data_IF_915727253790
#
_entry.id   IF_915727253790
#
_cell.length_a   1.000
_cell.length_b   1.000
_cell.length_c   1.000
_cell.angle_alpha   90.00
_cell.angle_beta   90.00
_cell.angle_gamma   90.00
#
_symmetry.space_group_name_H-M   'P 1'
#
loop_
_entity.id
_entity.type
_entity.pdbx_description
1 polymer ?
#
# COMPACT_ATOMS: atom_id res chain seq x y z
N UNK A 1 -21.48 8.78 4.10
CA UNK A 1 -21.52 7.25 3.39
C UNK A 1 -20.53 6.21 4.00
N UNK A 2 -20.81 5.21 4.74
CA UNK A 2 -20.20 4.01 5.48
C UNK A 2 -19.24 3.66 4.65
N UNK A 3 -17.78 3.20 4.74
CA UNK A 3 -16.97 2.69 4.04
C UNK A 3 -17.49 1.81 3.78
N UNK A 4 -18.24 0.44 4.04
CA UNK A 4 -18.63 -0.33 3.69
C UNK A 4 -19.86 -0.52 2.39
N UNK A 5 -20.82 0.78 2.12
CA UNK A 5 -21.44 0.74 1.16
C UNK A 5 -20.60 0.79 -0.25
N UNK A 6 -19.71 1.09 -0.56
CA UNK A 6 -18.80 0.93 -1.68
C UNK A 6 -18.34 -0.95 -1.61
N UNK A 7 -18.84 -0.90 -3.04
CA UNK A 7 -18.37 -2.60 -3.50
C UNK A 7 -16.75 -2.91 -3.31
N UNK A 8 -16.46 -1.80 -3.37
CA UNK A 8 -14.66 -1.68 -3.54
C UNK A 8 -14.01 -2.46 -2.25
N UNK A 9 -14.66 -1.47 -1.40
CA UNK A 9 -14.00 -1.50 -0.19
C UNK A 9 -14.49 -2.42 0.94
N UNK A 10 -16.14 -3.05 0.49
CA UNK A 10 -16.15 -4.34 0.98
C UNK A 10 -15.37 -5.66 0.30
N UNK A 11 -14.58 -5.56 -0.96
CA UNK A 11 -14.12 -6.63 -1.25
C UNK A 11 -12.62 -6.42 -1.35
N UNK A 12 -12.00 -5.23 -1.25
CA UNK A 12 -10.74 -5.15 -0.17
C UNK A 12 -11.06 -5.38 1.24
N UNK A 13 -12.25 -5.45 2.00
CA UNK A 13 -11.87 -5.81 3.26
C UNK A 13 -11.84 -7.11 3.12
N UNK A 14 -12.68 -8.24 2.57
CA UNK A 14 -12.72 -9.86 2.28
C UNK A 14 -11.52 -10.02 1.94
N UNK A 15 -11.04 -9.44 1.17
CA UNK A 15 -9.41 -10.03 0.79
C UNK A 15 -8.34 -9.96 1.79
N UNK A 16 -8.30 -8.70 2.42
CA UNK A 16 -7.64 -9.12 3.17
C UNK A 16 -8.01 -9.88 4.51
N UNK A 17 -9.12 -9.81 4.80
CA UNK A 17 -8.95 -10.97 5.86
C UNK A 17 -9.02 -12.20 5.43
N UNK A 18 -8.61 -12.65 3.87
CA UNK A 18 -8.53 -13.73 3.09
C UNK A 18 -6.62 -13.92 3.21
N UNK A 19 -6.26 -12.61 2.69
CA UNK A 19 -4.61 -12.28 2.90
C UNK A 19 -3.99 -12.97 4.10
N UNK A 20 -4.73 -12.15 5.46
CA UNK A 20 -4.29 -12.03 6.70
C UNK A 20 -5.01 -13.10 7.87
N UNK A 21 -5.28 -14.07 7.05
CA UNK A 21 -6.22 -15.19 8.06
C UNK A 21 -5.33 -15.68 8.68
N UNK A 22 -4.39 -15.96 9.17
CA UNK A 22 -3.70 -16.03 10.33
C UNK A 22 -3.23 -15.11 11.59
N UNK A 23 -3.19 -14.00 10.95
CA UNK A 23 -3.03 -13.09 11.28
C UNK A 23 -3.61 -11.87 11.29
N UNK A 24 -4.27 -11.69 12.78
CA UNK A 24 -5.79 -11.44 12.75
C UNK A 24 -5.58 -9.67 12.78
N UNK A 25 -4.64 -9.23 13.37
CA UNK A 25 -4.26 -7.60 13.84
C UNK A 25 -4.25 -7.05 12.60
N UNK A 26 -3.62 -7.31 10.93
CA UNK A 26 -3.61 -7.05 10.14
C UNK A 26 -4.82 -7.18 9.07
N UNK A 27 -5.90 -8.23 9.50
CA UNK A 27 -7.07 -8.50 8.56
C UNK A 27 -7.76 -6.77 8.56
N UNK A 28 -8.01 -6.10 9.18
CA UNK A 28 -8.95 -4.81 8.81
C UNK A 28 -8.48 -3.84 8.15
N UNK A 29 -8.49 -3.15 7.05
CA UNK A 29 -8.43 -2.13 6.29
C UNK A 29 -9.22 -0.91 7.51
N UNK A 30 -8.33 -0.11 8.03
CA UNK A 30 -8.69 1.27 8.64
C UNK A 30 -10.26 1.20 8.95
N UNK A 31 -11.11 0.59 9.52
CA UNK A 31 -12.49 0.52 9.12
C UNK A 31 -12.77 -0.68 10.76
N UNK A 32 -13.62 0.49 11.24
CA UNK A 32 -14.11 -0.02 12.70
C UNK A 32 -15.06 -0.85 12.34
N UNK A 33 -14.66 -2.28 13.39
CA UNK A 33 -15.48 -3.72 12.94
C UNK A 33 -16.73 -3.02 14.17
N UNK A 34 -17.88 -3.71 13.73
CA UNK A 34 -19.15 -2.72 14.30
C UNK A 34 -19.29 -3.61 15.53
N UNK A 35 -18.75 -4.95 15.42
CA UNK A 35 -18.84 -6.49 16.44
C UNK A 35 -17.70 -5.79 17.66
N UNK A 36 -16.21 -5.55 17.41
CA UNK A 36 -15.62 -4.97 17.88
C UNK A 36 -16.04 -3.76 19.03
N UNK A 37 -16.95 -2.97 18.00
CA UNK A 37 -17.42 -1.73 18.79
C UNK A 37 -18.30 -1.91 19.59
N UNK A 38 -19.25 -2.63 19.73
CA UNK A 38 -20.70 -3.40 20.26
C UNK A 38 -19.97 -3.73 21.55
N UNK A 39 -19.09 -4.08 21.39
CA UNK A 39 -18.40 -5.39 22.89
C UNK A 39 -17.22 -4.12 23.67
N UNK A 40 -17.34 -2.90 23.28
CA UNK A 40 -15.86 -2.04 23.59
C UNK A 40 -16.73 -1.63 24.97
N UNK A 41 -16.43 -1.91 26.35
CA UNK A 41 -16.29 -1.69 27.59
C UNK A 41 -15.57 0.32 27.50
N UNK A 42 -16.58 0.53 28.53
CA UNK A 42 -15.53 2.21 28.83
C UNK A 42 -14.39 1.70 30.11
N UNK A 43 -14.03 0.54 30.39
CA UNK A 43 -13.09 0.07 31.48
C UNK A 43 -12.10 -0.12 29.94
N UNK A 44 -12.30 -1.01 28.48
CA UNK A 44 -11.81 -1.03 27.31
C UNK A 44 -10.46 0.36 27.17
N UNK A 45 -11.36 1.45 27.10
CA UNK A 45 -10.98 2.87 26.86
C UNK A 45 -10.63 3.22 27.28
N UNK A 46 -10.46 3.13 29.16
CA UNK A 46 -9.75 4.09 29.79
C UNK A 46 -8.39 3.24 29.95
N UNK A 47 -7.92 1.95 29.98
CA UNK A 47 -6.87 1.51 29.75
C UNK A 47 -6.42 1.48 28.38
N UNK A 48 -7.04 1.83 27.34
CA UNK A 48 -5.96 2.44 26.01
C UNK A 48 -5.43 3.70 26.61
N UNK A 49 -6.51 4.41 27.03
CA UNK A 49 -5.62 5.58 27.27
C UNK A 49 -4.56 5.77 28.52
N UNK A 50 -4.61 5.00 28.98
CA UNK A 50 -3.37 4.76 30.20
C UNK A 50 -2.11 4.49 29.61
N UNK A 51 -2.64 3.52 28.05
CA UNK A 51 -1.42 2.86 27.77
C UNK A 51 -0.55 3.75 26.56
N UNK A 52 -1.68 4.98 26.47
CA UNK A 52 -0.85 6.30 25.43
C UNK A 52 0.17 6.62 26.12
N UNK A 53 -0.11 6.99 27.46
CA UNK A 53 0.96 7.73 28.68
C UNK A 53 1.74 6.97 28.73
N UNK A 54 2.20 5.90 28.79
CA UNK A 54 3.10 4.48 28.88
C UNK A 54 3.77 4.17 27.32
N UNK A 55 3.60 4.96 26.15
CA UNK A 55 3.82 4.87 24.86
C UNK A 55 5.20 5.86 24.20
N UNK A 56 6.30 5.40 23.64
CA UNK A 56 6.92 6.59 23.35
C UNK A 56 6.19 7.61 22.27
N UNK A 57 6.52 9.14 22.76
CA UNK A 57 6.03 10.29 22.00
C UNK A 57 6.80 10.66 21.31
N UNK A 58 6.38 11.61 20.10
CA UNK A 58 7.35 12.23 19.53
C UNK A 58 6.43 13.19 18.48
N UNK A 59 6.87 14.44 18.89
CA UNK A 59 6.25 15.52 18.33
C UNK A 59 7.23 16.05 16.78
N UNK A 60 6.20 16.36 16.39
CA UNK A 60 6.39 17.62 14.77
C UNK A 60 6.09 18.62 14.63
N UNK A 61 6.77 19.92 14.70
CA UNK A 61 5.94 21.17 14.21
C UNK A 61 7.45 21.72 13.08
N UNK A 62 6.61 22.50 12.36
CA UNK A 62 7.67 23.72 11.75
C UNK A 62 7.55 24.75 13.06
N UNK A 63 8.40 25.11 13.58
CA UNK A 63 9.06 26.12 14.89
C UNK A 63 9.95 27.51 14.26
N UNK A 64 9.60 28.49 14.75
CA UNK A 64 11.08 29.57 14.96
C UNK A 64 11.97 29.19 15.81
N UNK A 65 11.33 29.13 16.46
CA UNK A 65 12.60 28.65 18.12
C UNK A 65 12.44 27.17 18.61
N UNK A 66 13.70 26.76 17.73
CA UNK A 66 13.75 24.69 18.22
C UNK A 66 14.18 25.11 19.77
N UNK A 67 14.64 25.88 20.45
CA UNK A 67 15.15 25.94 21.98
C UNK A 67 13.64 25.74 22.47
N UNK A 68 12.94 26.78 21.99
CA UNK A 68 11.59 27.42 23.17
C UNK A 68 10.68 25.93 22.94
N UNK A 69 10.63 25.63 21.58
CA UNK A 69 9.48 24.11 21.55
C UNK A 69 10.21 23.16 22.06
N UNK A 70 11.48 22.66 22.10
CA UNK A 70 11.71 21.85 23.05
C UNK A 70 11.41 21.72 24.45
N UNK A 71 11.36 23.19 24.95
CA UNK A 71 11.42 23.71 26.46
C UNK A 71 10.20 23.59 26.53
N UNK A 72 9.51 23.90 25.94
CA UNK A 72 7.75 23.57 26.06
C UNK A 72 7.31 22.02 25.69
N UNK A 73 7.90 21.36 24.95
CA UNK A 73 7.27 19.92 24.49
C UNK A 73 7.83 19.60 25.72
N UNK A 74 9.06 19.57 26.15
CA UNK A 74 9.00 18.90 27.43
C UNK A 74 8.61 19.03 28.94
N UNK A 75 8.22 20.70 28.79
CA UNK A 75 7.42 20.45 29.76
C UNK A 75 5.50 20.18 29.92
N UNK A 76 5.09 20.48 29.02
CA UNK A 76 3.67 19.54 28.98
C UNK A 76 3.86 18.48 28.71
N UNK A 77 4.54 17.48 27.79
CA UNK A 77 4.85 15.92 27.49
C UNK A 77 5.29 15.13 28.26
N UNK A 78 5.64 15.88 29.55
CA UNK A 78 6.71 15.03 30.40
C UNK A 78 5.93 13.52 31.25
N UNK A 79 4.41 14.09 30.95
CA UNK A 79 3.49 13.23 31.61
C UNK A 79 3.44 11.94 30.36
N UNK A 80 4.11 11.79 29.53
CA UNK A 80 4.35 10.44 28.90
C UNK A 80 5.65 9.82 29.33
N UNK A 81 5.92 8.61 29.97
CA UNK A 81 6.40 8.14 30.64
C UNK A 81 7.66 7.11 30.07
N UNK A 82 7.38 6.61 28.97
CA UNK A 82 7.86 5.82 28.13
C UNK A 82 9.39 6.47 27.87
N UNK A 83 10.29 5.60 28.07
CA UNK A 83 11.69 5.33 27.71
C UNK A 83 12.07 4.22 26.44
N UNK A 84 11.21 4.06 26.01
CA UNK A 84 11.10 2.66 24.69
C UNK A 84 11.80 3.77 23.63
N UNK A 85 12.53 3.55 22.58
CA UNK A 85 12.87 3.88 21.26
C UNK A 85 11.54 3.79 20.27
N UNK A 86 11.07 5.28 19.58
CA UNK A 86 10.03 5.33 18.67
C UNK A 86 10.49 4.25 17.16
N UNK A 87 11.71 4.01 17.33
CA UNK A 87 12.36 3.04 16.14
C UNK A 87 11.79 1.80 16.07
N UNK A 88 11.11 1.51 15.38
CA UNK A 88 11.06 0.02 14.63
C UNK A 88 11.70 -0.52 13.28
N UNK A 89 12.73 -0.75 12.72
CA UNK A 89 13.18 -1.15 11.66
C UNK A 89 12.53 -2.38 10.95
N UNK A 90 11.87 -3.26 11.95
CA UNK A 90 11.45 -4.18 11.60
C UNK A 90 9.62 -3.99 11.61
N UNK A 91 9.70 -3.75 10.22
CA UNK A 91 7.72 -3.63 9.93
C UNK A 91 7.35 -4.54 9.48
N UNK A 92 8.13 -5.57 8.68
CA UNK A 92 7.72 -6.66 7.28
C UNK A 92 7.18 -7.37 8.45
N UNK A 93 6.17 -7.93 8.42
CA UNK A 93 5.02 -9.04 8.82
C UNK A 93 5.72 -10.53 7.59
N UNK A 94 6.31 -11.32 8.66
CA UNK A 94 6.21 -12.43 8.04
C UNK A 94 4.80 -12.87 7.86
N UNK A 95 4.52 -13.60 6.71
CA UNK A 95 3.35 -14.47 6.58
C UNK A 95 3.50 -16.07 6.07
N UNK A 96 2.80 -16.85 6.17
CA UNK A 96 2.06 -18.55 5.48
C UNK A 96 1.63 -17.64 4.51
N UNK A 97 2.32 -18.22 3.23
CA UNK A 97 2.24 -18.00 1.94
C UNK A 97 1.06 -19.04 1.44
N UNK A 98 -0.53 -18.82 1.95
CA UNK A 98 -1.14 -19.85 1.52
C UNK A 98 -2.05 -19.04 0.54
N UNK A 99 -2.01 -19.86 -0.65
CA UNK A 99 -2.94 -19.28 -1.80
C UNK A 99 -4.73 -19.21 -1.72
N UNK A 100 -4.94 -18.99 -2.15
CA UNK A 100 -6.58 -18.58 -2.37
C UNK A 100 -7.26 -17.96 -3.95
N UNK A 101 -8.74 -18.47 -3.90
CA UNK A 101 -9.17 -18.26 -5.38
C UNK A 101 -10.60 -18.35 -4.22
N UNK A 102 -11.54 -17.15 -4.12
CA UNK A 102 -12.52 -17.13 -3.89
C UNK A 102 -13.20 -16.03 -4.01
N UNK A 103 -14.89 -16.49 -4.07
CA UNK A 103 -15.58 -15.19 -4.51
C UNK A 103 -17.09 -15.35 -3.46
N UNK A 104 -17.73 -14.26 -3.54
CA UNK A 104 -18.94 -14.15 -2.77
C UNK A 104 -20.05 -13.22 -3.62
N UNK A 105 -21.53 -13.77 -3.85
CA UNK A 105 -22.17 -13.27 -4.35
C UNK A 105 -22.89 -11.52 -3.68
N UNK A 106 -23.20 -10.95 -4.40
CA UNK A 106 -23.45 -9.55 -3.87
C UNK A 106 -24.40 -8.83 -5.02
N UNK A 107 -25.16 -8.20 -4.66
CA UNK A 107 -26.22 -7.29 -5.39
C UNK A 107 -26.09 -5.89 -6.33
N UNK A 108 -24.56 -6.37 -6.73
CA UNK A 108 -24.22 -5.03 -7.28
C UNK A 108 -23.90 -5.36 -8.50
N UNK A 109 -24.14 -4.05 -9.64
CA UNK A 109 -24.00 -4.12 -11.22
C UNK A 109 -22.62 -4.60 -11.53
N UNK A 110 -21.58 -4.41 -10.87
CA UNK A 110 -20.16 -4.38 -11.48
C UNK A 110 -19.70 -5.32 -10.37
N UNK A 111 -19.10 -6.59 -10.73
CA UNK A 111 -17.98 -7.32 -9.91
C UNK A 111 -16.93 -6.48 -9.51
N UNK A 112 -16.31 -7.01 -8.15
CA UNK A 112 -14.80 -6.10 -7.94
C UNK A 112 -13.93 -7.71 -8.12
N UNK A 113 -12.83 -7.29 -8.85
CA UNK A 113 -11.73 -8.30 -8.98
C UNK A 113 -10.41 -7.75 -8.31
N UNK A 114 -10.29 -8.66 -7.41
CA UNK A 114 -8.94 -8.64 -6.65
C UNK A 114 -7.75 -9.47 -6.83
N UNK A 115 -6.44 -9.43 -6.99
CA UNK A 115 -5.52 -10.39 -7.46
C UNK A 115 -4.14 -10.08 -6.31
N UNK A 116 -3.62 -10.36 -5.64
CA UNK A 116 -2.50 -9.69 -4.71
C UNK A 116 -1.58 -11.12 -4.86
N UNK A 117 -0.22 -9.86 -5.35
CA UNK A 117 1.25 -10.58 -5.40
C UNK A 117 1.91 -10.49 -4.64
N UNK A 118 2.21 -11.43 -3.97
CA UNK A 118 3.43 -12.19 -2.86
C UNK A 118 5.12 -11.47 -3.81
N UNK A 119 5.36 -10.61 -3.18
CA UNK A 119 6.73 -10.71 -3.68
C UNK A 119 7.79 -10.70 -2.79
N UNK A 120 8.74 -11.20 -2.54
CA UNK A 120 10.04 -11.32 -1.90
C UNK A 120 10.63 -10.03 -1.77
N UNK A 121 10.78 -9.35 -0.73
CA UNK A 121 11.84 -8.03 -0.50
C UNK A 121 13.37 -9.10 -1.22
N UNK A 122 13.19 -7.61 -1.97
CA UNK A 122 14.98 -8.19 -2.85
C UNK A 122 15.51 -7.14 -1.36
N UNK A 123 16.20 -8.19 -0.65
CA UNK A 123 16.86 -7.34 0.29
C UNK A 123 18.08 -6.69 0.46
N UNK A 124 18.79 -7.05 -1.17
CA UNK A 124 19.78 -6.41 -2.17
C UNK A 124 19.55 -5.29 -2.42
N UNK A 125 18.15 -4.09 -2.74
CA UNK A 125 17.80 -3.22 -3.06
C UNK A 125 18.60 -1.99 -1.86
N UNK A 126 19.01 -1.12 -1.91
CA UNK A 126 18.74 -0.10 -0.84
C UNK A 126 17.69 0.72 -0.32
N UNK A 127 16.16 0.29 -0.99
CA UNK A 127 15.25 0.46 -0.76
C UNK A 127 13.88 -0.17 -1.24
N UNK A 128 13.97 -1.34 -0.82
CA UNK A 128 12.77 -2.36 -1.57
C UNK A 128 11.64 -2.28 -1.70
N UNK A 129 10.88 -1.12 -1.05
CA UNK A 129 10.09 -0.11 -1.62
C UNK A 129 9.66 0.66 -3.34
N UNK A 130 10.58 1.14 -3.72
CA UNK A 130 10.50 1.91 -4.94
C UNK A 130 9.97 0.44 -6.03
N UNK A 131 10.27 -0.60 -6.42
CA UNK A 131 10.67 -1.63 -7.41
C UNK A 131 8.86 -1.55 -7.49
N UNK A 132 8.22 -2.28 -6.33
CA UNK A 132 7.13 -2.32 -5.96
C UNK A 132 5.77 -1.16 -6.41
N UNK A 133 6.79 0.09 -6.34
CA UNK A 133 5.81 1.40 -6.54
C UNK A 133 6.04 1.80 -7.42
N UNK A 134 6.93 1.44 -8.16
CA UNK A 134 7.50 1.85 -9.60
C UNK A 134 6.52 0.68 -10.65
N UNK A 135 6.24 -0.31 -9.86
CA UNK A 135 5.50 -1.64 -10.71
C UNK A 135 3.99 -1.44 -10.83
N UNK A 136 3.59 -0.46 -9.61
CA UNK A 136 2.13 -0.45 -9.76
C UNK A 136 1.90 0.77 -10.40
N UNK A 137 2.34 1.77 -10.98
CA UNK A 137 2.69 2.86 -11.76
C UNK A 137 2.04 2.08 -12.94
N UNK A 138 3.56 1.46 -13.54
CA UNK A 138 3.64 0.98 -14.56
C UNK A 138 1.82 -0.07 -14.73
N UNK A 139 1.81 -0.71 -14.27
CA UNK A 139 0.59 -1.52 -14.31
C UNK A 139 -0.88 -0.76 -14.24
N UNK A 140 -1.08 -0.43 -13.26
CA UNK A 140 -2.37 0.42 -13.05
C UNK A 140 -2.53 2.21 -12.82
N UNK A 141 -1.51 2.75 -12.66
CA UNK A 141 -1.90 3.91 -11.61
C UNK A 141 -1.72 4.97 -12.57
N UNK A 142 -1.97 4.96 -13.78
CA UNK A 142 -1.61 6.08 -15.01
C UNK A 142 -2.85 5.47 -16.35
N UNK A 143 -3.01 6.83 -16.72
CA UNK A 143 -3.97 6.19 -17.91
C UNK A 143 -3.07 5.67 -19.58
N UNK A 144 -1.31 5.89 -18.96
CA UNK A 144 -0.52 4.99 -19.74
C UNK A 144 0.15 3.35 -19.29
N UNK A 145 -0.72 3.51 -17.97
CA UNK A 145 -0.33 1.91 -17.77
C UNK A 145 -1.03 0.60 -18.53
N UNK A 146 -0.28 -0.41 -18.16
CA UNK A 146 0.00 -1.47 -19.15
C UNK A 146 -2.02 -2.16 -19.30
N UNK A 147 -2.27 -2.14 -18.02
CA UNK A 147 -3.70 -2.26 -17.47
C UNK A 147 -4.59 -1.29 -17.65
N UNK A 148 -4.04 -0.39 -17.68
CA UNK A 148 -5.41 0.09 -18.52
C UNK A 148 -5.07 0.23 -19.62
N UNK A 149 -4.49 0.41 -20.35
CA UNK A 149 -5.06 0.24 -22.00
C UNK A 149 -5.49 -0.98 -21.95
N UNK A 150 -4.81 -2.40 -21.95
CA UNK A 150 -5.50 -3.59 -22.24
C UNK A 150 -6.86 -4.08 -21.66
N UNK A 151 -6.90 -3.51 -20.74
CA UNK A 151 -8.47 -3.51 -19.77
C UNK A 151 -9.74 -2.75 -20.65
N UNK A 152 -9.65 -1.53 -20.73
CA UNK A 152 -9.77 -0.56 -21.58
C UNK A 152 -10.20 -1.29 -23.19
N UNK A 153 -9.07 -1.46 -23.54
CA UNK A 153 -9.06 -1.86 -25.33
C UNK A 153 -9.98 -2.95 -25.37
N UNK A 154 -9.93 -4.12 -24.42
CA UNK A 154 -10.48 -5.53 -24.34
C UNK A 154 -12.05 -5.69 -23.76
N UNK A 155 -11.72 -4.80 -22.72
CA UNK A 155 -12.82 -5.06 -21.87
C UNK A 155 -14.15 -3.62 -22.10
N UNK A 156 -13.69 -2.63 -22.46
CA UNK A 156 -14.48 -0.97 -22.70
C UNK A 156 -13.92 -0.22 -21.79
N UNK A 157 -14.27 1.04 -22.25
CA UNK A 157 -13.94 2.11 -21.98
C UNK A 157 -13.74 2.81 -20.51
N UNK A 158 -14.95 1.95 -20.01
CA UNK A 158 -15.55 2.37 -18.53
C UNK A 158 -14.72 2.34 -17.32
N UNK A 159 -13.83 0.98 -17.40
CA UNK A 159 -13.56 0.14 -16.13
C UNK A 159 -12.27 0.69 -15.37
N UNK A 160 -12.23 1.16 -13.91
CA UNK A 160 -11.08 1.63 -13.30
C UNK A 160 -10.18 0.27 -13.26
N UNK A 161 -8.60 -0.03 -13.20
CA UNK A 161 -7.87 -0.84 -12.70
C UNK A 161 -6.97 0.58 -11.97
N UNK A 162 -6.57 -0.66 -10.77
CA UNK A 162 -5.68 0.59 -10.01
C UNK A 162 -4.61 -1.00 -9.29
N UNK A 163 -3.37 -0.34 -9.20
CA UNK A 163 -2.66 -1.11 -8.27
C UNK A 163 -1.89 -0.33 -6.92
N UNK A 164 -2.31 -1.13 -5.58
CA UNK A 164 -2.29 -0.58 -4.32
C UNK A 164 -0.68 -1.53 -4.41
N UNK A 165 -0.14 -1.04 -3.33
CA UNK A 165 1.39 -1.63 -2.73
C UNK A 165 1.31 -1.42 -1.01
N UNK A 166 1.61 -2.51 -0.41
CA UNK A 166 1.53 -3.09 0.97
C UNK A 166 3.16 -3.30 0.61
N UNK A 167 3.99 -2.35 1.33
CA UNK A 167 5.27 -2.48 1.17
C UNK A 167 5.72 -3.48 2.27
N UNK A 168 5.19 -3.07 3.56
CA UNK A 168 5.40 -4.14 4.93
C UNK A 168 5.07 -5.75 4.60
N UNK A 169 3.84 -5.57 4.04
CA UNK A 169 3.18 -7.09 4.09
C UNK A 169 3.80 -8.01 3.01
N UNK A 170 4.66 -7.15 2.01
CA UNK A 170 4.90 -8.15 0.72
C UNK A 170 3.74 -7.97 -0.55
N UNK A 171 2.86 -7.07 -0.07
CA UNK A 171 1.77 -7.26 -1.50
C UNK A 171 1.45 -6.42 -2.28
N UNK A 172 1.49 -6.72 -3.71
CA UNK A 172 1.42 -5.80 -4.87
C UNK A 172 -0.52 -6.24 -5.34
N UNK A 173 -1.23 -5.37 -4.65
CA UNK A 173 -2.97 -5.86 -4.91
C UNK A 173 -3.21 -5.15 -6.59
N UNK A 174 -3.39 -5.55 -7.20
CA UNK A 174 -4.44 -5.13 -8.34
C UNK A 174 -5.72 -5.27 -8.03
N UNK A 175 -6.54 -4.03 -8.84
CA UNK A 175 -8.23 -3.90 -8.79
C UNK A 175 -8.67 -3.77 -9.50
N UNK A 176 -10.00 -4.50 -9.75
CA UNK A 176 -10.70 -3.74 -10.95
C UNK A 176 -11.99 -3.62 -10.59
N UNK A 177 -13.06 -3.14 -11.21
CA UNK A 177 -14.77 -2.87 -11.25
C UNK A 177 -14.81 -3.82 -12.99
N UNK A 178 -15.56 -4.91 -13.09
CA UNK A 178 -16.14 -5.10 -14.42
C UNK A 178 -17.44 -5.72 -14.86
N UNK A 179 -18.24 -6.02 -15.75
CA UNK A 179 -19.46 -6.59 -15.97
C UNK A 179 -19.00 -8.33 -15.31
N UNK A 180 -19.78 -8.68 -14.39
CA UNK A 180 -19.50 -10.32 -13.83
C UNK A 180 -19.17 -11.31 -15.14
N UNK A 181 -19.55 -11.29 -16.06
CA UNK A 181 -19.38 -11.90 -17.27
C UNK A 181 -18.26 -12.03 -17.86
N UNK A 182 -16.91 -10.58 -17.16
CA UNK A 182 -16.07 -10.27 -17.85
C UNK A 182 -14.73 -10.77 -16.78
N UNK A 183 -15.22 -11.07 -15.35
CA UNK A 183 -14.26 -11.41 -14.41
C UNK A 183 -13.67 -12.25 -15.12
N UNK A 184 -13.63 -13.52 -15.69
CA UNK A 184 -12.71 -14.68 -16.27
C UNK A 184 -11.36 -14.17 -17.13
N UNK A 185 -12.07 -13.21 -18.12
CA UNK A 185 -11.11 -12.41 -19.12
C UNK A 185 -10.60 -11.20 -18.20
N UNK A 186 -10.71 -10.60 -17.14
CA UNK A 186 -9.71 -9.75 -16.44
C UNK A 186 -8.66 -10.15 -15.97
N UNK A 187 -8.96 -11.62 -15.50
CA UNK A 187 -7.87 -11.74 -14.49
C UNK A 187 -7.07 -12.64 -15.49
N UNK A 188 -7.44 -13.05 -16.20
CA UNK A 188 -6.36 -13.61 -17.88
C UNK A 188 -5.53 -12.70 -18.22
N UNK A 189 -5.88 -11.26 -18.40
CA UNK A 189 -5.45 -10.01 -18.79
C UNK A 189 -4.08 -9.76 -17.77
N UNK A 190 -4.82 -9.29 -16.40
CA UNK A 190 -4.30 -9.25 -15.43
C UNK A 190 -2.70 -10.07 -15.42
N UNK A 191 -3.06 -11.36 -15.58
CA UNK A 191 -2.25 -12.26 -15.21
C UNK A 191 -1.39 -12.17 -16.58
N UNK A 192 -1.65 -12.46 -17.68
CA UNK A 192 -0.88 -12.27 -19.40
C UNK A 192 0.20 -10.98 -18.91
N UNK A 193 -0.37 -9.33 -18.16
CA UNK A 193 0.67 -8.69 -18.22
C UNK A 193 2.06 -9.21 -17.26
N UNK A 194 1.62 -9.93 -16.49
CA UNK A 194 2.62 -9.94 -15.36
C UNK A 194 3.66 -10.74 -16.39
N UNK A 195 3.41 -12.13 -16.59
CA UNK A 195 3.84 -13.07 -17.76
C UNK A 195 4.71 -12.51 -18.70
N UNK A 196 3.82 -11.74 -19.24
CA UNK A 196 4.87 -10.65 -19.87
C UNK A 196 6.17 -9.84 -19.63
N UNK A 197 5.97 -9.37 -18.61
CA UNK A 197 7.03 -9.01 -17.82
C UNK A 197 8.75 -9.98 -17.50
N UNK A 198 7.51 -10.89 -16.86
CA UNK A 198 8.48 -11.90 -16.64
C UNK A 198 9.50 -12.64 -17.79
N UNK A 199 8.95 -12.35 -19.00
CA UNK A 199 9.48 -12.83 -20.53
C UNK A 199 10.23 -11.81 -20.99
N UNK A 200 10.31 -10.23 -20.52
CA UNK A 200 11.07 -9.29 -20.74
C UNK A 200 10.10 -8.59 -21.93
N UNK A 201 9.05 -8.64 -22.12
CA UNK A 201 8.38 -7.95 -22.63
C UNK A 201 7.98 -6.59 -22.48
N UNK A 202 8.53 -5.77 -22.11
CA UNK A 202 8.59 -4.25 -21.63
C UNK A 202 8.12 -3.38 -22.20
N UNK A 203 6.71 -2.58 -22.07
CA UNK A 203 6.82 -1.53 -22.70
C UNK A 203 7.47 -0.17 -22.63
N UNK A 204 8.37 0.01 -23.23
CA UNK A 204 9.27 1.44 -22.53
C UNK A 204 9.12 2.64 -22.27
N UNK A 205 7.42 3.31 -23.30
CA UNK A 205 7.01 4.13 -23.14
C UNK A 205 6.44 4.53 -21.97
N UNK A 206 5.42 3.23 -21.11
CA UNK A 206 4.87 3.62 -20.36
C UNK A 206 5.82 3.33 -19.29
N UNK A 207 6.85 2.15 -18.78
CA UNK A 207 7.75 2.63 -18.05
C UNK A 207 8.50 4.28 -18.04
N UNK A 208 9.15 4.63 -18.43
CA UNK A 208 9.59 5.54 -18.88
C UNK A 208 8.25 7.12 -18.43
N UNK A 209 7.15 6.61 -18.68
CA UNK A 209 6.19 7.62 -18.18
C UNK A 209 6.00 7.27 -17.10
N UNK A 210 5.80 6.22 -16.55
CA UNK A 210 5.70 5.59 -15.17
C UNK A 210 7.03 6.15 -13.95
N UNK A 211 7.83 6.51 -14.34
CA UNK A 211 9.34 6.89 -13.28
C UNK A 211 8.74 8.48 -13.44
N UNK A 212 8.25 9.11 -14.72
CA UNK A 212 8.80 10.58 -14.69
C UNK A 212 7.02 11.18 -14.18
N UNK A 213 6.25 10.28 -13.72
CA UNK A 213 4.86 10.87 -13.10
C UNK A 213 5.31 10.54 -11.09
N UNK A 214 6.05 9.38 -11.29
CA UNK A 214 6.47 9.31 -9.87
C UNK A 214 7.43 10.51 -9.52
N UNK A 215 8.70 10.66 -9.97
CA UNK A 215 9.42 11.92 -9.86
C UNK A 215 8.89 13.42 -9.91
N UNK A 216 7.85 13.70 -10.74
CA UNK A 216 6.90 14.80 -10.03
C UNK A 216 6.06 14.79 -8.83
N UNK A 217 5.66 13.68 -8.37
CA UNK A 217 5.01 13.63 -7.88
C UNK A 217 5.57 13.71 -6.10
N UNK A 218 6.70 13.32 -6.29
CA UNK A 218 7.70 13.26 -5.40
C UNK A 218 8.49 14.98 -4.78
N UNK A 219 8.59 15.71 -6.60
CA UNK A 219 9.39 17.43 -6.29
C UNK A 219 8.08 18.06 -5.64
N UNK A 220 6.76 17.10 -6.39
CA UNK A 220 5.60 17.94 -5.38
C UNK A 220 5.41 17.81 -3.77
N UNK A 221 5.90 16.37 -3.28
CA UNK A 221 5.80 16.75 -1.84
C UNK A 221 6.64 17.13 -1.09
N UNK A 222 7.62 17.63 -1.70
CA UNK A 222 9.10 19.00 -0.86
C UNK A 222 7.88 20.22 -0.66
N UNK A 223 7.20 20.67 -1.60
CA UNK A 223 6.53 21.90 -1.55
C UNK A 223 4.92 22.00 -0.58
N UNK A 224 4.89 20.72 -0.08
CA UNK A 224 3.39 20.03 0.91
C UNK A 224 4.15 19.95 2.26
N UNK A 225 3.96 20.60 3.22
CA UNK A 225 4.41 20.51 4.92
C UNK A 225 3.63 19.21 5.43
N UNK A 226 2.55 18.87 4.92
CA UNK A 226 1.97 17.57 5.71
C UNK A 226 2.48 16.20 5.49
N UNK A 227 3.04 15.92 3.69
CA UNK A 227 3.77 15.18 2.97
C UNK A 227 5.10 15.02 3.82
N UNK A 228 5.93 16.40 3.94
CA UNK A 228 6.85 16.60 4.62
C UNK A 228 7.11 15.88 6.01
N UNK A 229 6.16 16.26 6.86
CA UNK A 229 5.48 15.69 8.66
C UNK A 229 5.61 14.39 8.25
N UNK A 230 4.53 14.03 7.63
CA UNK A 230 4.35 12.12 7.26
C UNK A 230 5.64 11.85 7.23
N UNK A 231 5.80 11.94 5.98
CA UNK A 231 7.68 11.48 6.11
C UNK A 231 8.38 11.22 7.04
N UNK A 232 8.58 12.23 7.65
CA UNK A 232 9.68 12.15 8.99
C UNK A 232 9.08 11.53 10.01
N UNK A 233 7.39 11.92 10.36
CA UNK A 233 7.32 10.22 11.19
C UNK A 233 7.49 9.26 10.77
N UNK A 234 7.14 8.54 9.48
CA UNK A 234 7.80 7.15 8.85
C UNK A 234 9.17 6.86 9.05
N UNK A 235 9.84 7.66 8.54
CA UNK A 235 11.63 7.43 8.60
C UNK A 235 12.18 7.68 10.16
N UNK A 236 11.46 8.24 11.01
CA UNK A 236 11.76 8.05 12.19
C UNK A 236 10.93 6.92 12.92
N UNK A 237 9.93 6.52 12.63
CA UNK A 237 9.22 5.04 12.68
C UNK A 237 10.26 4.13 12.26
N UNK A 238 11.01 3.82 11.11
CA UNK A 238 12.02 2.67 10.48
C UNK A 238 13.10 3.36 11.03
N UNK A 239 13.79 4.12 11.43
CA UNK A 239 15.20 4.47 11.75
C UNK A 239 15.65 5.01 10.22
N UNK A 240 15.02 5.05 9.50
CA UNK A 240 16.13 5.09 8.32
C UNK A 240 15.61 6.40 7.29
N UNK A 241 16.25 7.52 7.31
CA UNK A 241 16.04 8.84 6.65
C UNK A 241 16.73 8.02 5.02
N UNK A 242 15.80 9.76 4.09
CA UNK A 242 16.35 9.65 2.71
C UNK A 242 15.45 10.80 2.41
N UNK A 243 16.48 11.84 1.51
CA UNK A 243 15.98 13.07 1.00
C UNK A 243 15.42 12.68 0.24
N UNK A 244 14.74 13.36 -0.95
CA UNK A 244 13.62 13.90 -1.70
C UNK A 244 14.38 13.62 -2.82
N UNK A 245 15.52 14.48 -3.31
CA UNK A 245 16.59 14.56 -4.36
C UNK A 245 16.79 12.68 -4.51
N UNK A 246 17.61 11.88 -2.89
CA UNK A 246 17.94 10.80 -3.15
C UNK A 246 16.49 9.83 -3.64
N UNK A 247 15.42 9.94 -3.34
CA UNK A 247 14.05 9.02 -3.56
C UNK A 247 14.06 9.33 -5.20
N UNK A 248 14.46 10.44 -5.69
CA UNK A 248 14.23 10.67 -6.83
C UNK A 248 15.52 10.17 -7.68
N UNK A 249 16.81 10.00 -7.33
CA UNK A 249 17.81 9.14 -7.58
C UNK A 249 17.57 7.95 -7.78
N UNK A 250 16.98 7.26 -7.11
CA UNK A 250 16.69 6.01 -6.86
C UNK A 250 15.90 5.53 -7.73
N UNK A 251 14.33 6.54 -8.18
CA UNK A 251 13.67 6.07 -9.04
C UNK A 251 14.23 6.50 -10.65
N UNK A 252 14.83 7.42 -10.83
CA UNK A 252 16.03 7.69 -12.10
C UNK A 252 16.79 6.67 -12.52
N UNK A 253 17.85 5.93 -11.39
CA UNK A 253 18.41 4.83 -11.42
C UNK A 253 18.05 3.61 -12.27
N UNK A 254 16.62 3.17 -11.11
CA UNK A 254 15.94 2.01 -11.51
C UNK A 254 15.72 1.61 -13.18
N UNK A 255 15.92 0.17 -13.88
CA UNK A 255 16.08 -0.20 -14.75
C UNK A 255 14.75 -1.27 -15.25
N UNK A 256 14.81 -1.27 -16.53
CA UNK A 256 14.29 -2.67 -16.87
C UNK A 256 14.21 -3.68 -16.60
N UNK A 257 15.61 -3.84 -16.50
CA UNK A 257 16.02 -4.95 -16.00
C UNK A 257 15.79 -5.37 -14.59
N UNK A 258 15.70 -4.11 -14.15
CA UNK A 258 15.14 -4.32 -12.02
C UNK A 258 13.27 -4.64 -12.06
N UNK A 259 12.85 -4.11 -12.96
CA UNK A 259 11.35 -4.55 -13.28
C UNK A 259 11.50 -5.85 -13.38
N UNK A 260 11.79 -6.49 -14.69
CA UNK A 260 12.00 -7.67 -14.69
C UNK A 260 12.24 -8.82 -13.55
N UNK A 261 13.57 -8.63 -12.99
CA UNK A 261 13.68 -9.36 -12.10
C UNK A 261 12.86 -9.60 -10.78
N UNK A 262 11.97 -7.78 -10.84
CA UNK A 262 10.88 -7.78 -9.47
C UNK A 262 9.83 -8.59 -9.87
N UNK A 263 9.35 -8.51 -11.40
CA UNK A 263 8.46 -9.20 -11.51
C UNK A 263 8.31 -11.21 -11.40
N UNK A 264 9.62 -11.49 -11.89
CA UNK A 264 10.19 -13.12 -11.50
C UNK A 264 9.54 -13.35 -9.76
N UNK A 265 10.13 -12.87 -8.94
CA UNK A 265 10.06 -13.08 -7.70
C UNK A 265 8.04 -12.97 -7.48
N UNK A 266 7.43 -11.91 -8.03
CA UNK A 266 5.84 -12.28 -7.88
C UNK A 266 5.32 -13.26 -7.91
N UNK A 267 4.34 -14.28 -7.07
CA UNK A 267 3.63 -15.40 -7.70
C UNK A 267 2.45 -14.30 -6.77
N UNK A 268 1.15 -15.17 -7.46
CA UNK A 268 -0.28 -14.65 -7.71
C UNK A 268 -0.55 -15.77 -6.32
N UNK A 269 -0.95 -15.23 -5.55
CA UNK A 269 -1.58 -15.60 -3.68
C UNK A 269 -2.95 -15.56 -3.55
N UNK A 270 -3.48 -14.51 -4.37
CA UNK A 270 -4.77 -14.54 -3.35
C UNK A 270 -5.64 -13.96 -4.79
N UNK A 271 -6.92 -14.64 -5.10
CA UNK A 271 -7.49 -13.52 -5.47
C UNK A 271 -8.95 -13.81 -4.83
N UNK A 272 -9.55 -12.56 -5.06
CA UNK A 272 -11.00 -12.54 -4.26
C UNK A 272 -12.12 -11.82 -4.99
N UNK A 273 -13.13 -12.28 -5.94
CA UNK A 273 -14.14 -11.46 -6.54
C UNK A 273 -15.62 -11.47 -5.72
N UNK A 274 -15.77 -10.50 -5.75
CA UNK A 274 -16.88 -9.91 -5.46
C UNK A 274 -18.10 -10.06 -6.37
N UNK A 275 -19.36 -10.81 -6.32
CA UNK A 275 -20.14 -10.63 -7.79
C UNK A 275 -21.04 -10.21 -8.15
#
# INVERSE_FOLDING_TARGET
MIFFELPENRALHQFMKLWFKNQPNYQYVNVVNRDILDQLSLEDIQDFVKLLFKSPLMIYGQVADTNLFNKIGHSYFNIFKSKADFVNPQLVVDRDIDTFDESSDAQYEQAQVLMGYFYNHIQSMPRPWIGPLIMSYYLANTESSILFKKVREQLGATYGVDAFNDENHSLLLIRTGVNKNQVKQVKEIIQGCLSDLVCGLVDQEAFDHSKQLLINNFNSYGDIQESMMIKAVTENLIGSFSTIPNMIKLIKDYTVNDLINLAKTMQLNGSYCLL
#
